data_IF_221745648197
#
_entry.id   IF_221745648197
#
_cell.length_a   1.000
_cell.length_b   1.000
_cell.length_c   1.000
_cell.angle_alpha   90.00
_cell.angle_beta   90.00
_cell.angle_gamma   90.00
#
_symmetry.space_group_name_H-M   'P 1'
#
loop_
_entity.id
_entity.type
_entity.pdbx_description
1 polymer ?
#
# COMPACT_ATOMS: atom_id res chain seq x y z
N UNK A 1 -4.22 7.62 31.25
CA UNK A 1 -3.69 7.80 29.88
C UNK A 1 -4.68 7.28 29.04
N UNK A 2 -6.06 7.26 28.75
CA UNK A 2 -7.22 6.40 27.98
C UNK A 2 -6.53 6.57 26.48
N UNK A 3 -6.82 4.93 25.56
CA UNK A 3 -6.33 5.02 24.86
C UNK A 3 -7.23 5.66 23.91
N UNK A 4 -6.45 6.39 22.70
CA UNK A 4 -7.64 6.75 21.71
C UNK A 4 -7.93 6.55 20.74
N UNK A 5 -8.27 4.94 20.85
CA UNK A 5 -8.56 4.47 19.50
C UNK A 5 -9.18 2.77 19.43
N UNK A 6 -9.84 2.70 21.20
CA UNK A 6 -10.73 1.59 21.69
C UNK A 6 -11.70 1.28 20.33
N UNK A 7 -12.15 2.14 19.96
CA UNK A 7 -13.09 1.53 18.61
C UNK A 7 -12.68 0.37 17.79
N UNK A 8 -11.54 1.26 17.15
CA UNK A 8 -11.07 0.63 16.74
C UNK A 8 -10.23 -0.85 16.34
N UNK A 9 -10.06 -1.02 17.78
CA UNK A 9 -9.91 -2.95 18.17
C UNK A 9 -11.07 -3.28 18.43
N UNK A 10 -12.08 -3.20 18.71
CA UNK A 10 -13.41 -3.49 18.61
C UNK A 10 -14.13 -3.77 16.77
N UNK A 11 -14.17 -2.87 16.40
CA UNK A 11 -13.90 -3.61 15.02
C UNK A 11 -12.82 -4.51 14.41
N UNK A 12 -11.72 -4.45 14.76
CA UNK A 12 -10.51 -5.07 13.98
C UNK A 12 -11.15 -6.57 14.20
N UNK A 13 -11.51 -6.81 15.78
CA UNK A 13 -11.94 -7.69 16.56
C UNK A 13 -12.50 -8.70 16.19
N UNK A 14 -14.10 -7.91 15.70
CA UNK A 14 -14.92 -8.62 15.61
C UNK A 14 -15.51 -8.94 13.77
N UNK A 15 -14.00 -7.99 12.73
CA UNK A 15 -13.64 -8.49 11.29
C UNK A 15 -13.33 -9.79 11.63
N UNK A 16 -12.48 -10.34 12.83
CA UNK A 16 -11.35 -11.41 12.62
C UNK A 16 -12.05 -12.51 13.24
N UNK A 17 -12.86 -12.28 14.02
CA UNK A 17 -13.70 -13.04 14.45
C UNK A 17 -15.29 -13.97 13.38
N UNK A 18 -15.07 -13.19 12.65
CA UNK A 18 -16.59 -13.64 12.06
C UNK A 18 -15.81 -14.16 11.10
N UNK A 19 -14.52 -14.83 10.28
CA UNK A 19 -13.90 -15.18 9.52
C UNK A 19 -13.44 -16.47 10.33
N UNK A 20 -13.05 -16.58 11.44
CA UNK A 20 -11.69 -17.51 12.50
C UNK A 20 -12.47 -17.53 13.40
N UNK A 21 -12.31 -18.85 14.17
CA UNK A 21 -12.97 -18.97 15.43
C UNK A 21 -10.94 -18.74 16.26
N UNK A 22 -10.83 -17.55 17.04
CA UNK A 22 -9.85 -17.19 17.58
C UNK A 22 -9.67 -17.97 19.07
N UNK A 23 -8.35 -18.47 18.82
CA UNK A 23 -7.72 -19.50 20.18
C UNK A 23 -6.92 -18.40 21.07
N UNK A 24 -6.11 -17.40 19.94
CA UNK A 24 -4.93 -17.29 20.62
C UNK A 24 -5.26 -15.85 19.91
N UNK A 25 -4.36 -14.59 20.52
CA UNK A 25 -4.11 -13.31 20.13
C UNK A 25 -2.96 -12.61 20.07
N UNK A 26 -1.88 -12.63 19.70
CA UNK A 26 -0.35 -11.66 20.00
C UNK A 26 -0.23 -10.50 19.42
N UNK A 27 0.11 -9.41 20.11
CA UNK A 27 0.86 -8.28 19.74
C UNK A 27 1.83 -8.19 19.78
N UNK A 28 2.35 -8.27 18.62
CA UNK A 28 3.91 -8.07 18.05
C UNK A 28 4.34 -7.10 17.55
N UNK A 29 5.28 -5.84 17.72
CA UNK A 29 5.41 -4.48 16.92
C UNK A 29 4.71 -3.71 16.40
N UNK A 30 2.93 -3.74 17.26
CA UNK A 30 1.82 -2.60 16.67
C UNK A 30 0.78 -3.58 15.71
N UNK A 31 2.06 -5.10 15.25
CA UNK A 31 0.70 -6.08 14.49
C UNK A 31 -0.07 -6.80 15.32
N UNK A 32 -1.24 -6.96 14.99
CA UNK A 32 -2.04 -8.03 15.99
C UNK A 32 -2.23 -9.23 14.77
N UNK A 33 -2.01 -10.42 15.58
CA UNK A 33 -2.24 -11.63 15.54
C UNK A 33 -3.00 -12.52 15.74
N UNK A 34 -4.15 -12.69 15.31
CA UNK A 34 -4.87 -13.66 15.72
C UNK A 34 -4.88 -15.01 15.00
N UNK A 35 -4.97 -16.10 15.64
CA UNK A 35 -4.66 -17.82 15.90
C UNK A 35 -5.90 -18.11 15.94
N UNK A 36 -6.37 -18.66 14.69
CA UNK A 36 -8.06 -19.33 14.62
C UNK A 36 -8.26 -20.32 13.41
N UNK A 37 -9.27 -21.63 14.05
CA UNK A 37 -9.88 -22.19 13.10
C UNK A 37 -10.32 -21.36 12.33
N UNK A 38 -10.18 -21.62 10.47
CA UNK A 38 -11.06 -21.29 9.47
C UNK A 38 -12.36 -21.58 9.84
N UNK A 39 -13.46 -20.57 9.82
CA UNK A 39 -14.59 -20.46 9.75
C UNK A 39 -15.44 -21.17 7.92
N UNK A 40 -14.86 -20.38 7.21
CA UNK A 40 -14.89 -19.85 5.93
C UNK A 40 -13.34 -20.48 5.09
N UNK A 41 -13.49 -19.94 3.56
CA UNK A 41 -12.73 -20.21 2.57
C UNK A 41 -11.79 -18.92 2.76
N UNK A 42 -10.65 -19.02 2.68
CA UNK A 42 -9.56 -17.98 2.49
C UNK A 42 -9.75 -16.71 1.60
N UNK A 43 -10.49 -17.08 0.72
CA UNK A 43 -11.33 -16.00 0.03
C UNK A 43 -12.23 -15.39 0.17
N UNK A 44 -13.18 -15.80 0.79
CA UNK A 44 -15.01 -15.59 1.65
C UNK A 44 -13.40 -14.47 3.43
N UNK A 45 -12.89 -15.06 3.64
CA UNK A 45 -11.73 -14.31 4.99
C UNK A 45 -11.80 -13.22 3.79
N UNK A 46 -11.33 -12.74 3.28
CA UNK A 46 -10.01 -12.05 2.33
C UNK A 46 -11.37 -10.99 2.22
N UNK A 47 -12.55 -11.30 1.28
CA UNK A 47 -13.75 -10.36 1.26
C UNK A 47 -14.12 -9.50 2.46
N UNK A 48 -14.48 -10.44 3.15
CA UNK A 48 -15.10 -9.60 4.90
C UNK A 48 -13.84 -8.99 5.52
N UNK A 49 -12.60 -9.33 5.38
CA UNK A 49 -12.00 -8.85 6.03
C UNK A 49 -11.45 -7.35 5.66
N UNK A 50 -11.37 -7.26 4.15
CA UNK A 50 -11.20 -5.84 3.12
C UNK A 50 -12.78 -5.28 3.18
N UNK A 51 -13.58 -5.71 3.17
CA UNK A 51 -14.92 -4.64 3.44
C UNK A 51 -14.78 -4.26 4.91
N UNK A 52 -14.68 -5.00 6.10
CA UNK A 52 -14.96 -4.38 7.41
C UNK A 52 -13.60 -3.80 8.37
N UNK A 53 -12.53 -4.20 7.75
CA UNK A 53 -11.30 -3.60 8.19
C UNK A 53 -11.18 -1.83 7.61
N UNK A 54 -10.83 -0.77 8.50
CA UNK A 54 -10.75 0.75 8.03
C UNK A 54 -9.19 0.39 7.25
N UNK A 55 -9.37 1.44 6.19
CA UNK A 55 -8.15 1.55 5.33
C UNK A 55 -7.17 1.88 5.74
N UNK A 56 -6.77 2.35 6.88
CA UNK A 56 -5.63 2.71 8.12
C UNK A 56 -4.99 1.51 8.49
N UNK A 57 -5.52 0.13 7.85
CA UNK A 57 -4.74 -1.34 8.00
C UNK A 57 -5.24 -2.22 6.78
N UNK A 58 -3.58 -2.64 6.74
CA UNK A 58 -3.88 -4.05 6.09
C UNK A 58 -3.95 -5.07 7.20
N UNK A 59 -3.99 -6.14 6.35
CA UNK A 59 -3.83 -7.57 6.52
C UNK A 59 -3.76 -8.79 5.91
N UNK A 60 -3.08 -9.41 6.46
CA UNK A 60 -2.17 -10.58 5.82
C UNK A 60 -3.35 -12.14 6.44
N UNK A 61 -3.08 -12.80 5.13
CA UNK A 61 -3.88 -14.31 5.78
C UNK A 61 -2.55 -15.24 5.62
N UNK A 62 -2.46 -16.01 6.91
CA UNK A 62 -1.40 -17.28 6.55
C UNK A 62 -1.94 -18.26 6.60
N UNK A 63 -2.33 -19.43 6.27
CA UNK A 63 -3.04 -20.63 6.01
C UNK A 63 -1.40 -21.99 6.52
N UNK A 64 -1.77 -22.11 7.80
CA UNK A 64 -1.08 -23.28 8.11
C UNK A 64 -1.66 -24.49 8.82
N UNK A 65 -1.61 -25.54 7.61
CA UNK A 65 -2.67 -26.50 7.76
C UNK A 65 -3.82 -26.67 7.83
N UNK A 66 -4.48 -26.48 9.18
CA UNK A 66 -5.85 -26.46 9.44
C UNK A 66 -6.14 -24.99 10.52
N UNK A 67 -5.60 -24.08 10.15
CA UNK A 67 -5.31 -23.06 10.58
C UNK A 67 -5.15 -21.55 10.55
N UNK A 68 -5.78 -20.63 10.64
CA UNK A 68 -5.65 -18.99 10.19
C UNK A 68 -4.77 -18.30 10.86
N UNK A 69 -3.64 -17.39 10.66
CA UNK A 69 -2.92 -16.76 11.53
C UNK A 69 -3.29 -15.11 10.25
N UNK A 70 -4.78 -14.40 10.83
CA UNK A 70 -4.72 -12.78 10.24
C UNK A 70 -3.77 -12.09 11.11
N UNK A 71 -3.07 -11.61 10.64
CA UNK A 71 -2.21 -10.42 11.06
C UNK A 71 -2.41 -9.06 10.31
N UNK A 72 -3.10 -8.63 11.45
CA UNK A 72 -3.87 -6.92 11.23
C UNK A 72 -2.97 -5.63 11.66
N UNK A 73 -2.36 -5.30 10.61
CA UNK A 73 -1.16 -4.19 11.30
C UNK A 73 -1.54 -2.53 10.79
N UNK A 74 -1.43 -1.64 10.96
CA UNK A 74 -1.65 -0.32 10.61
C UNK A 74 -0.54 0.01 9.41
N UNK A 75 -1.85 0.44 8.36
CA UNK A 75 -1.12 0.60 6.80
C UNK A 75 -0.52 1.76 6.84
N UNK A 76 0.76 2.35 7.29
CA UNK A 76 1.47 4.02 7.26
C UNK A 76 1.72 4.12 5.54
N UNK A 77 0.74 5.11 5.19
CA UNK A 77 0.51 5.64 3.79
C UNK A 77 0.89 7.06 3.51
N UNK A 78 2.11 7.35 3.80
CA UNK A 78 2.99 8.78 4.18
C UNK A 78 2.68 9.33 2.67
N UNK A 79 1.64 9.87 2.26
CA UNK A 79 1.27 10.24 0.75
C UNK A 79 2.48 11.24 0.89
N UNK A 80 3.25 11.76 1.36
CA UNK A 80 4.35 13.20 1.66
C UNK A 80 5.57 12.36 0.81
N UNK A 81 5.33 11.17 1.88
CA UNK A 81 7.26 10.39 0.71
C UNK A 81 7.03 10.13 -0.61
N UNK A 82 5.45 9.85 -0.82
CA UNK A 82 5.13 9.53 -2.18
C UNK A 82 5.40 10.56 -3.34
N UNK A 83 5.19 11.85 -3.07
CA UNK A 83 4.29 12.91 -3.79
C UNK A 83 6.46 13.43 -4.17
N UNK A 84 6.91 13.27 -2.67
CA UNK A 84 8.26 13.55 -2.96
C UNK A 84 9.24 13.25 -3.89
N UNK A 85 8.73 11.44 -3.71
CA UNK A 85 9.49 10.50 -4.48
C UNK A 85 9.32 11.14 -6.24
N UNK A 86 7.97 10.98 -6.00
CA UNK A 86 7.56 11.45 -7.53
C UNK A 86 8.23 12.10 -8.18
N UNK A 87 8.14 13.72 -7.16
CA UNK A 87 8.82 14.76 -8.05
C UNK A 87 10.34 14.86 -8.12
N UNK A 88 10.72 13.79 -7.26
CA UNK A 88 12.10 13.76 -7.66
C UNK A 88 12.48 12.66 -8.67
N UNK A 89 11.60 11.86 -9.39
CA UNK A 89 11.65 11.15 -10.35
C UNK A 89 11.30 12.10 -11.51
N UNK A 90 10.65 12.26 -11.47
CA UNK A 90 10.00 13.95 -12.56
C UNK A 90 11.02 14.80 -12.96
N UNK A 91 12.21 14.89 -12.08
CA UNK A 91 13.19 15.91 -12.22
C UNK A 91 14.54 15.45 -12.57
N UNK A 92 14.69 14.05 -11.78
CA UNK A 92 15.66 13.63 -12.59
C UNK A 92 15.77 12.88 -13.54
N UNK A 93 14.38 12.25 -14.28
CA UNK A 93 14.52 11.77 -15.10
C UNK A 93 14.48 12.90 -16.51
N UNK A 94 13.91 14.03 -16.22
CA UNK A 94 13.93 15.40 -17.12
C UNK A 94 15.44 15.78 -16.79
N UNK A 95 16.29 15.30 -15.91
CA UNK A 95 17.42 16.00 -16.11
C UNK A 95 18.19 14.85 -16.93
N UNK A 96 18.15 13.99 -16.97
CA UNK A 96 18.51 12.87 -17.30
C UNK A 96 17.92 12.59 -19.18
N UNK A 97 16.77 13.05 -19.38
CA UNK A 97 16.14 13.76 -20.70
C UNK A 97 16.94 14.65 -21.57
N UNK A 98 17.31 15.74 -20.83
CA UNK A 98 17.85 16.81 -21.45
C UNK A 98 19.33 16.64 -21.98
N UNK A 99 20.46 15.09 -21.32
CA UNK A 99 21.24 15.07 -21.50
C UNK A 99 21.22 13.70 -23.12
N UNK A 100 20.44 13.70 -23.04
CA UNK A 100 19.71 12.38 -24.26
C UNK A 100 20.10 13.53 -25.65
N UNK A 101 18.94 14.61 -25.48
CA UNK A 101 19.18 15.50 -25.93
C UNK A 101 20.65 16.38 -26.38
N UNK A 102 21.46 15.96 -26.04
CA UNK A 102 23.24 16.84 -25.79
C UNK A 102 22.48 18.01 -25.26
N UNK A 103 21.48 18.32 -24.35
CA UNK A 103 20.96 19.79 -23.84
C UNK A 103 21.83 19.34 -22.84
N UNK A 104 22.99 21.00 -22.07
CA UNK A 104 23.27 20.44 -20.81
C UNK A 104 22.94 21.15 -19.82
N UNK A 105 21.82 20.80 -19.00
CA UNK A 105 21.54 21.98 -18.36
C UNK A 105 22.04 22.80 -16.94
N UNK A 106 23.29 21.90 -16.82
CA UNK A 106 24.43 23.07 -16.02
C UNK A 106 24.89 23.82 -16.75
N UNK A 107 25.06 23.64 -18.09
CA UNK A 107 25.74 25.40 -18.58
C UNK A 107 24.24 26.27 -18.65
N UNK A 108 23.23 25.65 -19.03
CA UNK A 108 21.82 26.73 -18.74
C UNK A 108 20.94 25.84 -18.40
N UNK A 109 20.56 26.32 -17.24
CA UNK A 109 19.59 25.67 -16.66
C UNK A 109 18.18 25.54 -17.41
N UNK A 110 17.53 26.17 -18.62
CA UNK A 110 16.43 26.72 -19.24
C UNK A 110 16.31 24.81 -20.18
N UNK A 111 17.69 24.66 -20.48
CA UNK A 111 17.81 23.35 -21.60
C UNK A 111 17.37 22.05 -21.00
N UNK A 112 16.96 21.98 -19.34
CA UNK A 112 16.35 20.91 -18.47
C UNK A 112 15.32 20.71 -19.06
N UNK A 113 14.22 22.14 -19.68
CA UNK A 113 13.08 21.79 -20.16
C UNK A 113 13.01 20.82 -21.77
N UNK A 114 14.27 20.65 -22.16
CA UNK A 114 14.29 19.67 -23.48
C UNK A 114 14.51 17.89 -23.20
N UNK A 115 14.63 17.94 -21.52
CA UNK A 115 13.91 16.45 -21.24
C UNK A 115 12.41 16.46 -20.91
N UNK A 116 11.85 16.84 -20.98
CA UNK A 116 10.63 16.85 -20.31
C UNK A 116 9.68 16.00 -21.40
N UNK A 117 9.72 16.14 -22.78
CA UNK A 117 9.20 14.97 -23.53
C UNK A 117 9.65 13.75 -23.65
N UNK A 118 10.44 13.48 -22.71
CA UNK A 118 11.51 12.05 -21.88
C UNK A 118 10.34 11.14 -20.59
N UNK A 119 10.65 12.46 -19.97
CA UNK A 119 9.87 12.35 -18.76
C UNK A 119 8.62 12.26 -18.51
N UNK A 120 7.62 12.89 -19.54
CA UNK A 120 6.29 13.41 -19.43
C UNK A 120 6.11 11.93 -20.10
N UNK A 121 6.87 10.80 -21.19
CA UNK A 121 6.24 10.04 -21.16
C UNK A 121 6.44 8.55 -20.32
N UNK A 122 7.50 8.61 -20.00
CA UNK A 122 7.42 7.75 -18.72
C UNK A 122 6.87 7.69 -17.99
N UNK A 123 6.65 8.63 -16.69
CA UNK A 123 5.21 9.13 -15.96
C UNK A 123 3.96 8.44 -16.36
N UNK A 124 3.46 8.77 -17.76
CA UNK A 124 2.19 8.25 -18.19
C UNK A 124 2.69 6.65 -18.72
N UNK A 125 3.46 6.30 -19.45
CA UNK A 125 3.70 4.93 -19.10
C UNK A 125 3.25 4.18 -17.61
N UNK A 126 4.25 4.80 -16.40
CA UNK A 126 4.26 4.09 -15.19
C UNK A 126 2.72 4.45 -14.53
N UNK A 127 2.38 5.55 -14.85
CA UNK A 127 0.97 5.89 -14.42
C UNK A 127 -0.28 5.70 -15.08
N UNK A 128 0.11 5.21 -16.22
CA UNK A 128 -1.33 4.43 -16.89
C UNK A 128 -1.23 2.79 -16.79
N UNK A 129 0.23 2.03 -15.98
CA UNK A 129 0.40 0.79 -15.87
C UNK A 129 -0.02 0.93 -14.55
N UNK A 130 -0.28 1.61 -13.10
CA UNK A 130 -0.54 1.72 -12.34
C UNK A 130 -2.12 1.32 -12.02
N UNK A 131 -2.90 2.75 -13.09
CA UNK A 131 -4.34 2.74 -13.09
C UNK A 131 -5.08 1.69 -13.61
N UNK A 132 -4.23 1.18 -14.55
CA UNK A 132 -4.64 -0.45 -15.30
C UNK A 132 -5.04 -1.27 -13.95
N UNK A 133 -3.98 -1.34 -13.10
CA UNK A 133 -3.99 -2.50 -11.77
C UNK A 133 -5.34 -1.66 -11.22
N UNK A 134 -5.43 -0.86 -11.21
CA UNK A 134 -6.85 0.07 -10.30
C UNK A 134 -8.10 -0.97 -10.81
N UNK A 135 -8.13 -0.25 -12.49
CA UNK A 135 -9.24 -0.19 -13.11
C UNK A 135 -9.34 -2.01 -12.82
N UNK A 136 -8.64 -2.77 -13.12
CA UNK A 136 -8.81 -4.36 -13.24
C UNK A 136 -9.23 -5.13 -11.80
N UNK A 137 -8.42 -4.11 -10.84
CA UNK A 137 -8.71 -4.76 -9.48
C UNK A 137 -10.36 -4.42 -8.90
N UNK A 138 -11.47 -3.36 -9.89
CA UNK A 138 -12.59 -3.48 -9.49
C UNK A 138 -13.35 -4.03 -10.25
#
# INVERSE_FOLDING_TARGET
MEPKDTWKFWKIEEAVRNCIEVYDRREERGALHYFGIPKMSKKEAYEILKSKLPEEYDFVIHEIHESFIISVFPERHNITVNIILALLTFLSTTFVGSLMFNANPLENPLLLLKGLPFSVSLMLILGTHELAHYFASK
#
